data_IF_197258819380
#
_entry.id   IF_197258819380
#
_cell.length_a   1.000
_cell.length_b   1.000
_cell.length_c   1.000
_cell.angle_alpha   90.00
_cell.angle_beta   90.00
_cell.angle_gamma   90.00
#
_symmetry.space_group_name_H-M   'P 1'
#
loop_
_entity.id
_entity.type
_entity.pdbx_description
1 polymer ?
#
# COMPACT_ATOMS: atom_id res chain seq x y z
N UNK A 1 26.34 8.95 35.99
CA UNK A 1 25.21 8.53 36.05
C UNK A 1 23.83 9.23 36.77
N UNK A 2 22.78 9.32 36.48
CA UNK A 2 21.62 9.92 36.78
C UNK A 2 21.02 8.71 37.89
N UNK A 3 21.18 9.03 39.13
CA UNK A 3 20.14 8.30 39.92
C UNK A 3 18.60 8.42 39.49
N UNK A 4 17.88 7.46 39.24
CA UNK A 4 16.08 8.00 38.81
C UNK A 4 15.28 8.04 39.82
N UNK A 5 15.72 7.37 41.09
CA UNK A 5 15.29 7.37 42.47
C UNK A 5 15.00 8.39 43.30
N UNK A 6 16.07 9.31 43.00
CA UNK A 6 16.46 10.78 44.01
C UNK A 6 15.68 11.66 43.34
N UNK A 7 15.14 12.60 44.11
CA UNK A 7 14.54 13.52 43.73
C UNK A 7 15.78 14.57 43.06
N UNK A 8 15.30 14.80 41.69
CA UNK A 8 16.73 15.86 41.03
C UNK A 8 16.99 16.81 41.27
N UNK A 9 18.47 17.66 41.57
CA UNK A 9 18.76 18.45 42.37
C UNK A 9 18.21 20.16 41.66
N UNK A 10 17.66 19.88 40.41
CA UNK A 10 17.05 20.63 39.12
C UNK A 10 15.81 20.67 38.72
N UNK A 11 15.07 21.97 38.49
CA UNK A 11 13.60 22.46 38.28
C UNK A 11 13.86 22.31 36.84
N UNK A 12 12.50 22.11 36.52
CA UNK A 12 11.88 21.80 35.03
C UNK A 12 12.26 23.47 34.09
N UNK A 13 12.43 24.39 34.97
CA UNK A 13 13.02 25.55 34.32
C UNK A 13 14.45 25.50 34.20
N UNK A 14 15.31 25.09 35.01
CA UNK A 14 16.78 25.11 34.83
C UNK A 14 17.05 24.12 33.17
N UNK A 15 15.99 23.30 33.23
CA UNK A 15 16.64 22.37 31.52
C UNK A 15 15.98 23.19 30.66
N UNK A 16 14.62 23.65 30.90
CA UNK A 16 14.35 24.67 29.62
C UNK A 16 15.46 25.70 29.28
N UNK A 17 15.78 25.78 30.04
CA UNK A 17 16.88 27.20 29.87
C UNK A 17 18.28 26.67 29.26
N UNK A 18 18.45 25.46 29.80
CA UNK A 18 19.65 24.67 29.13
C UNK A 18 19.30 24.26 27.36
N UNK A 19 17.91 24.40 26.78
CA UNK A 19 17.71 23.70 26.08
C UNK A 19 18.12 25.09 24.64
N UNK A 20 18.92 25.27 23.77
CA UNK A 20 19.09 26.51 23.14
C UNK A 20 17.12 26.61 22.34
N UNK A 21 17.22 28.10 22.34
CA UNK A 21 16.09 28.74 21.57
C UNK A 21 14.91 27.98 20.13
N UNK A 22 16.62 27.67 19.70
CA UNK A 22 15.72 27.10 18.03
C UNK A 22 15.27 25.57 18.59
N UNK A 23 15.44 25.28 19.44
CA UNK A 23 15.04 23.72 19.57
C UNK A 23 13.19 23.77 19.95
N UNK A 24 12.47 24.83 20.51
CA UNK A 24 11.41 25.17 20.61
C UNK A 24 10.58 26.26 19.63
N UNK A 25 11.34 26.33 18.25
CA UNK A 25 10.45 26.75 17.29
C UNK A 25 9.90 25.67 16.69
N UNK A 26 8.56 26.13 16.69
CA UNK A 26 7.52 25.28 15.76
C UNK A 26 7.26 25.91 14.33
N UNK A 27 7.74 24.76 13.65
CA UNK A 27 7.05 24.42 12.21
C UNK A 27 5.55 24.10 12.22
N UNK A 28 4.75 24.73 12.03
CA UNK A 28 3.37 24.19 11.20
C UNK A 28 3.68 23.68 10.18
N UNK A 29 4.29 24.30 8.95
CA UNK A 29 4.68 23.66 7.57
C UNK A 29 5.48 22.03 7.55
N UNK A 30 6.63 22.11 8.34
CA UNK A 30 6.88 20.78 8.77
C UNK A 30 6.15 19.84 9.62
N UNK A 31 5.04 20.16 10.45
CA UNK A 31 4.23 19.15 11.53
C UNK A 31 3.28 18.60 10.35
N UNK A 32 2.47 19.77 9.33
CA UNK A 32 1.62 19.12 8.36
C UNK A 32 1.87 18.50 7.46
N UNK A 33 3.49 19.14 6.90
CA UNK A 33 3.69 18.05 6.12
C UNK A 33 3.44 16.11 6.06
N UNK A 34 4.35 16.22 7.63
CA UNK A 34 4.17 14.47 8.14
C UNK A 34 2.80 14.36 7.85
N UNK A 35 1.44 15.18 8.64
CA UNK A 35 0.65 14.91 8.33
C UNK A 35 -0.14 14.50 7.20
N UNK A 36 0.07 15.23 6.05
CA UNK A 36 -0.57 14.66 5.02
C UNK A 36 0.87 13.80 4.13
N UNK A 37 1.69 13.31 4.31
CA UNK A 37 2.40 12.15 4.25
C UNK A 37 2.08 11.16 5.10
N UNK A 38 1.27 10.92 5.69
CA UNK A 38 0.73 9.89 6.79
C UNK A 38 -0.18 9.72 6.27
N UNK A 39 -1.54 10.58 5.80
CA UNK A 39 -2.52 10.37 5.38
C UNK A 39 -2.62 9.97 3.83
N UNK A 40 -1.33 10.12 3.07
CA UNK A 40 -1.37 9.53 1.90
C UNK A 40 -0.73 7.89 1.79
N UNK A 41 -0.11 8.04 2.78
CA UNK A 41 0.22 6.50 2.81
C UNK A 41 -0.84 5.76 3.40
N UNK A 42 -2.04 6.26 4.04
CA UNK A 42 -2.90 5.35 4.62
C UNK A 42 -3.91 4.84 3.45
N UNK A 43 -4.16 6.44 2.72
CA UNK A 43 -4.73 6.19 1.47
C UNK A 43 -4.67 5.33 0.45
N UNK A 44 -3.80 5.38 0.04
CA UNK A 44 -2.51 4.30 -0.65
C UNK A 44 -2.89 2.98 -0.33
N UNK A 45 -2.66 2.49 1.22
CA UNK A 45 -2.35 1.23 1.86
C UNK A 45 -4.22 0.56 1.97
N UNK A 46 -5.21 1.42 2.18
CA UNK A 46 -6.47 1.01 2.40
C UNK A 46 -7.14 0.90 0.58
N UNK A 47 -6.39 2.11 -0.14
CA UNK A 47 -6.57 1.42 -1.62
C UNK A 47 -5.90 -0.08 -2.35
N UNK A 48 -4.95 0.02 -1.90
CA UNK A 48 -4.14 -1.46 -2.49
C UNK A 48 -5.23 -2.24 -1.58
N UNK A 49 -5.28 -2.41 -0.17
CA UNK A 49 -5.76 -3.76 0.23
C UNK A 49 -7.28 -3.62 -0.47
N UNK A 50 -8.14 -2.76 -0.33
CA UNK A 50 -9.60 -2.60 -0.83
C UNK A 50 -9.19 -3.71 -2.93
N UNK A 51 -8.07 -3.21 -3.33
CA UNK A 51 -8.22 -3.70 -5.02
C UNK A 51 -7.95 -5.45 -4.67
N UNK A 52 -7.11 -5.49 -3.68
CA UNK A 52 -6.61 -7.07 -3.70
C UNK A 52 -7.58 -7.81 -3.06
N UNK A 53 -8.35 -7.56 -2.42
CA UNK A 53 -9.68 -8.00 -1.65
C UNK A 53 -10.48 -8.62 -2.66
N UNK A 54 -11.15 -7.35 -3.19
CA UNK A 54 -11.53 -7.68 -4.77
C UNK A 54 -11.13 -7.91 -5.79
N UNK A 55 -10.20 -8.27 -6.53
CA UNK A 55 -9.35 -9.12 -7.30
C UNK A 55 -8.83 -10.63 -6.31
N UNK A 56 -9.23 -10.57 -5.44
CA UNK A 56 -8.99 -12.31 -5.21
C UNK A 56 -9.93 -12.36 -4.72
N UNK A 57 -11.46 -12.16 -4.13
CA UNK A 57 -12.43 -12.85 -3.74
C UNK A 57 -13.70 -12.35 -4.75
N UNK A 58 -14.54 -13.59 -5.87
CA UNK A 58 -15.83 -13.18 -6.21
C UNK A 58 -16.93 -14.09 -5.43
N UNK A 59 -17.49 -12.83 -5.90
CA UNK A 59 -19.10 -13.66 -5.19
C UNK A 59 -19.39 -14.67 -6.15
N UNK A 60 -19.59 -14.55 -6.88
CA UNK A 60 -20.04 -15.67 -8.38
C UNK A 60 -18.65 -16.36 -8.54
N UNK A 61 -17.71 -16.06 -8.73
CA UNK A 61 -16.63 -16.72 -8.77
C UNK A 61 -15.91 -16.77 -7.69
N UNK A 62 -16.06 -18.23 -6.97
CA UNK A 62 -15.17 -18.47 -5.79
C UNK A 62 -13.78 -19.11 -6.08
N UNK A 63 -12.79 -18.13 -5.70
CA UNK A 63 -11.47 -18.51 -6.03
C UNK A 63 -10.68 -19.62 -4.74
N UNK A 64 -10.05 -20.32 -5.27
CA UNK A 64 -9.22 -21.05 -4.24
C UNK A 64 -8.22 -20.77 -3.61
N UNK A 65 -8.02 -20.63 -1.65
CA UNK A 65 -6.90 -20.17 -1.27
C UNK A 65 -5.68 -21.13 -1.14
N UNK A 66 -4.82 -21.13 -1.89
CA UNK A 66 -3.91 -22.11 -1.59
C UNK A 66 -2.76 -21.78 -0.86
N UNK A 67 -2.32 -22.96 0.29
CA UNK A 67 -1.69 -22.57 1.50
C UNK A 67 -0.43 -23.62 1.54
N UNK A 68 0.76 -23.12 2.23
CA UNK A 68 1.86 -24.40 2.48
C UNK A 68 2.28 -24.87 1.10
N UNK A 69 2.44 -26.26 0.90
CA UNK A 69 3.06 -26.54 -0.62
C UNK A 69 2.31 -26.67 -1.72
N UNK A 70 0.78 -26.59 -1.50
CA UNK A 70 0.14 -26.42 -2.56
C UNK A 70 0.10 -24.67 -3.29
N UNK A 71 0.58 -23.89 -2.76
CA UNK A 71 0.88 -22.62 -3.25
C UNK A 71 1.98 -22.67 -4.31
N UNK A 72 1.89 -22.41 -5.42
CA UNK A 72 2.87 -21.54 -5.92
C UNK A 72 3.01 -20.25 -6.90
N UNK A 73 3.45 -19.79 -7.27
CA UNK A 73 3.36 -18.50 -8.45
C UNK A 73 2.33 -18.18 -9.03
N UNK A 74 2.50 -19.56 -9.97
CA UNK A 74 1.49 -19.53 -11.20
C UNK A 74 -0.30 -19.82 -10.74
N UNK A 75 0.06 -20.75 -9.73
CA UNK A 75 -0.97 -20.73 -9.06
C UNK A 75 -1.63 -19.53 -8.13
N UNK A 76 -1.08 -18.64 -7.79
CA UNK A 76 -1.06 -17.28 -6.77
C UNK A 76 -1.44 -16.25 -8.40
N UNK A 77 -0.60 -16.41 -9.23
CA UNK A 77 -1.19 -15.00 -10.11
C UNK A 77 -2.17 -15.93 -10.82
N UNK A 78 -3.31 -17.12 -10.83
CA UNK A 78 -4.06 -17.16 -11.89
C UNK A 78 -5.56 -17.03 -10.52
N UNK A 79 -5.23 -17.31 -9.27
CA UNK A 79 -6.16 -17.12 -8.67
C UNK A 79 -6.77 -15.59 -8.46
N UNK A 80 -7.04 -15.24 -9.34
CA UNK A 80 -7.27 -13.69 -9.44
C UNK A 80 -8.83 -13.50 -10.20
N UNK A 81 -9.25 -12.09 -10.10
CA UNK A 81 -10.51 -11.90 -10.71
C UNK A 81 -10.48 -10.67 -11.86
N UNK A 82 -10.50 -10.38 -12.75
CA UNK A 82 -10.02 -8.95 -13.66
C UNK A 82 -11.63 -8.36 -13.52
N UNK A 83 -11.09 -7.13 -13.64
CA UNK A 83 -12.55 -6.28 -12.77
C UNK A 83 -12.13 -5.24 -13.78
N UNK A 84 -13.69 -4.46 -14.82
CA UNK A 84 -13.72 -3.53 -14.87
C UNK A 84 -14.25 -2.34 -14.63
N UNK A 85 -13.74 -1.34 -14.13
CA UNK A 85 -14.11 0.06 -13.07
C UNK A 85 -14.80 1.37 -13.82
N UNK A 86 -14.57 0.72 -15.45
CA UNK A 86 -15.38 1.80 -16.54
C UNK A 86 -13.92 3.12 -16.27
N UNK A 87 -14.62 4.46 -16.06
CA UNK A 87 -13.92 5.50 -15.95
C UNK A 87 -12.36 5.53 -15.11
N UNK A 88 -12.91 4.79 -14.48
CA UNK A 88 -11.39 4.43 -13.28
C UNK A 88 -11.15 3.64 -13.61
N UNK A 89 -10.48 2.95 -14.66
CA UNK A 89 -9.51 2.29 -15.07
C UNK A 89 -8.67 2.80 -15.57
N UNK A 90 -8.41 4.11 -16.21
CA UNK A 90 -7.33 4.74 -16.62
C UNK A 90 -6.62 5.53 -14.86
N UNK A 91 -7.02 6.36 -14.14
CA UNK A 91 -6.65 6.29 -13.07
C UNK A 91 -6.36 5.27 -12.32
N UNK A 92 -6.62 3.77 -11.70
CA UNK A 92 -5.80 3.22 -11.61
C UNK A 92 -4.84 2.54 -12.53
N UNK A 93 -4.51 3.09 -13.64
CA UNK A 93 -3.20 2.46 -14.63
C UNK A 93 -4.06 0.82 -14.70
N UNK A 94 -4.77 0.60 -15.37
CA UNK A 94 -5.60 -0.65 -15.53
C UNK A 94 -5.42 -1.79 -14.69
N UNK A 95 -5.50 -1.48 -13.49
CA UNK A 95 -5.29 -2.37 -12.26
C UNK A 95 -6.03 -3.48 -12.39
N UNK A 96 -7.18 -3.38 -13.21
CA UNK A 96 -8.44 -4.54 -13.61
C UNK A 96 -8.08 -5.59 -13.95
N UNK A 97 -6.88 -5.51 -15.24
CA UNK A 97 -6.95 -6.60 -15.60
C UNK A 97 -5.24 -7.35 -14.79
N UNK A 98 -5.71 -7.93 -13.16
CA UNK A 98 -5.30 -8.05 -12.33
C UNK A 98 -4.43 -9.59 -12.80
N UNK A 99 -4.84 -10.35 -13.75
CA UNK A 99 -3.85 -11.54 -13.83
C UNK A 99 -3.11 -11.76 -14.46
N UNK A 100 -2.53 -11.03 -15.59
CA UNK A 100 -1.63 -10.69 -17.06
C UNK A 100 -0.59 -9.79 -15.61
N UNK A 101 -1.24 -8.52 -15.23
CA UNK A 101 -0.27 -7.79 -14.47
C UNK A 101 0.75 -8.69 -13.42
N UNK A 102 -0.02 -9.82 -12.94
CA UNK A 102 0.98 -10.56 -12.15
C UNK A 102 2.09 -11.57 -12.64
N UNK A 103 1.12 -11.90 -14.33
CA UNK A 103 2.19 -12.91 -14.80
C UNK A 103 3.33 -12.35 -15.21
N UNK A 104 2.75 -10.96 -15.66
CA UNK A 104 4.32 -10.29 -16.78
C UNK A 104 4.07 -9.01 -15.84
N UNK A 105 4.33 -8.43 -15.14
CA UNK A 105 4.55 -7.09 -14.44
C UNK A 105 5.36 -6.45 -14.79
N UNK A 106 6.48 -6.66 -15.83
CA UNK A 106 7.29 -6.42 -17.24
C UNK A 106 6.86 -5.42 -18.46
N UNK A 107 5.31 -6.32 -18.54
CA UNK A 107 4.25 -5.77 -19.53
C UNK A 107 3.99 -3.93 -18.74
N UNK A 108 4.56 -3.01 -19.60
CA UNK A 108 3.52 -1.86 -19.12
C UNK A 108 2.57 -1.37 -18.76
N UNK A 109 1.74 -0.44 -17.86
CA UNK A 109 0.61 -0.64 -18.02
C UNK A 109 -0.29 -0.06 -18.70
N UNK A 110 0.09 0.65 -20.17
CA UNK A 110 -0.45 1.49 -21.15
C UNK A 110 -0.83 0.11 -21.82
N UNK A 111 -0.04 -0.92 -22.40
CA UNK A 111 -0.33 -2.29 -22.63
C UNK A 111 -0.82 -3.37 -22.00
N UNK A 112 -1.22 -3.41 -21.07
CA UNK A 112 -2.05 -4.55 -20.34
C UNK A 112 -3.03 -4.79 -21.23
N UNK A 113 -4.37 -3.69 -21.49
CA UNK A 113 -5.54 -3.87 -21.97
C UNK A 113 -5.26 -4.40 -22.83
N UNK A 114 -4.13 -4.29 -23.94
CA UNK A 114 -4.38 -5.38 -25.54
C UNK A 114 -3.39 -6.47 -25.28
N UNK A 115 -2.68 -6.29 -24.01
CA UNK A 115 -2.04 -7.85 -23.69
C UNK A 115 -3.36 -9.06 -23.04
N UNK A 116 -4.14 -8.25 -22.50
CA UNK A 116 -5.40 -9.33 -22.17
C UNK A 116 -6.49 -9.51 -23.16
N UNK A 117 -6.38 -8.41 -24.41
CA UNK A 117 -6.89 -9.05 -26.04
C UNK A 117 -6.49 -9.88 -26.71
N UNK A 118 -4.74 -10.55 -26.29
CA UNK A 118 -4.28 -11.50 -27.27
C UNK A 118 -4.89 -13.10 -26.48
N UNK A 119 -5.45 -14.16 -27.27
CA UNK A 119 -6.46 -15.00 -27.12
C UNK A 119 -5.19 -15.81 -25.95
N UNK A 120 -5.16 -15.10 -24.38
CA UNK A 120 -4.20 -16.40 -23.51
C UNK A 120 -5.75 -17.24 -23.31
N UNK A 121 -6.74 -16.78 -23.42
CA UNK A 121 -7.79 -17.96 -23.45
C UNK A 121 -7.95 -19.19 -24.44
N UNK A 122 -7.13 -19.61 -24.77
CA UNK A 122 -6.76 -20.89 -24.99
C UNK A 122 -6.10 -21.58 -24.19
N UNK A 123 -5.46 -20.97 -23.32
CA UNK A 123 -4.42 -22.01 -22.12
C UNK A 123 -5.34 -22.58 -21.00
N UNK A 124 -6.63 -21.94 -21.14
CA UNK A 124 -7.10 -21.91 -19.59
C UNK A 124 -8.94 -22.18 -19.92
#
# INVERSE_FOLDING_TARGET
MFEAWKVPPFRMAEIRAAIPKRCWEKSTVRSLSYVFRDAAFVVFIMWLDFVTYLHHHGYHQKLPWYRGKEWNFLRGALTTVDRDYGWINDIHRNIGTHFVHHLFPQIPHYHLAEAVSFPFYIFF
#
